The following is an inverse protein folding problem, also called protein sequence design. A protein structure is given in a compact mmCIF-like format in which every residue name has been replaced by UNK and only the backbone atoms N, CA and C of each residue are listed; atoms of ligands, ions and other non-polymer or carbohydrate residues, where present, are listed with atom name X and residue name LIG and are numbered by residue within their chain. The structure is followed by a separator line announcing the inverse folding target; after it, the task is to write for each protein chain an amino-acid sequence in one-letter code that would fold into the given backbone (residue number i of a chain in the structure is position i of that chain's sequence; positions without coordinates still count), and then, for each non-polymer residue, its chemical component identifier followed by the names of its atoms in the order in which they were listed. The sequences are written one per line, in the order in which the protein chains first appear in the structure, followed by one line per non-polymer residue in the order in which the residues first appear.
data_IF_581315238352
#
_entry.id   IF_581315238352
#
_cell.length_a   1.000
_cell.length_b   1.000
_cell.length_c   1.000
_cell.angle_alpha   90.00
_cell.angle_beta   90.00
_cell.angle_gamma   90.00
#
_symmetry.space_group_name_H-M   'P 1'
#
loop_
_entity.id
_entity.type
_entity.pdbx_description
1 polymer ?
#
# COMPACT_ATOMS: atom_id res chain seq x y z
N UNK A 1 -7.14 48.94 -29.95
CA UNK A 1 -6.68 47.61 -29.26
C UNK A 1 -7.99 46.92 -29.38
N UNK A 2 -8.24 46.61 -30.50
CA UNK A 2 -9.65 45.32 -30.81
C UNK A 2 -9.24 43.89 -29.94
N UNK A 3 -10.29 43.75 -29.35
CA UNK A 3 -10.31 42.16 -28.39
C UNK A 3 -11.02 41.61 -29.65
N UNK A 4 -10.51 40.25 -30.07
CA UNK A 4 -10.78 39.40 -30.61
C UNK A 4 -12.15 38.42 -30.50
N UNK A 5 -12.76 38.02 -30.81
CA UNK A 5 -13.71 36.56 -30.10
C UNK A 5 -13.55 35.52 -30.25
N UNK A 6 -12.08 35.24 -30.29
CA UNK A 6 -11.20 34.50 -30.43
C UNK A 6 -11.48 32.87 -29.75
N UNK A 7 -11.73 33.16 -28.16
CA UNK A 7 -12.26 32.34 -27.34
C UNK A 7 -13.34 31.45 -27.05
N UNK A 8 -14.17 31.96 -27.58
CA UNK A 8 -15.63 31.15 -27.58
C UNK A 8 -15.83 29.90 -28.66
N UNK A 9 -15.43 29.69 -30.01
CA UNK A 9 -15.10 28.82 -30.87
C UNK A 9 -14.07 28.08 -30.11
N UNK A 10 -12.72 28.02 -30.09
CA UNK A 10 -12.07 27.06 -29.17
C UNK A 10 -13.18 26.21 -28.10
N UNK A 11 -13.41 26.89 -27.30
CA UNK A 11 -14.21 26.32 -26.27
C UNK A 11 -15.37 25.23 -26.82
N UNK A 12 -15.98 25.73 -27.60
CA UNK A 12 -17.34 24.88 -27.97
C UNK A 12 -16.18 23.38 -29.04
N UNK A 13 -15.19 23.74 -29.77
CA UNK A 13 -14.49 22.67 -30.30
C UNK A 13 -13.99 21.45 -29.30
N UNK A 14 -13.71 22.15 -28.06
CA UNK A 14 -12.92 21.75 -27.03
C UNK A 14 -14.25 20.38 -26.85
N UNK A 15 -15.41 21.25 -26.09
CA UNK A 15 -16.43 20.36 -25.70
C UNK A 15 -16.95 19.61 -26.35
N UNK A 16 -17.17 19.47 -27.98
CA UNK A 16 -17.25 18.44 -28.92
C UNK A 16 -16.63 17.46 -28.70
N UNK A 17 -15.47 17.82 -29.42
CA UNK A 17 -14.32 16.75 -29.33
C UNK A 17 -14.08 15.70 -27.65
N UNK A 18 -14.58 16.47 -26.58
CA UNK A 18 -14.29 15.68 -25.10
C UNK A 18 -15.77 14.88 -25.72
N UNK A 19 -17.36 15.35 -25.80
CA UNK A 19 -18.33 14.49 -25.92
C UNK A 19 -18.38 13.11 -26.92
N UNK A 20 -17.63 13.79 -28.01
CA UNK A 20 -17.04 12.57 -29.31
C UNK A 20 -16.14 11.04 -28.52
N UNK A 21 -15.22 11.91 -27.47
CA UNK A 21 -14.51 10.95 -26.65
C UNK A 21 -15.10 9.95 -25.80
N UNK A 22 -15.61 10.71 -24.86
CA UNK A 22 -16.74 10.42 -23.83
C UNK A 22 -16.89 8.72 -24.20
N UNK A 23 -17.65 8.23 -25.22
CA UNK A 23 -17.99 6.97 -25.48
C UNK A 23 -16.99 5.65 -25.28
N UNK A 24 -15.84 5.90 -25.75
CA UNK A 24 -14.40 5.23 -25.67
C UNK A 24 -13.74 5.31 -24.72
N UNK A 25 -13.58 6.96 -24.15
CA UNK A 25 -13.26 6.86 -22.54
C UNK A 25 -13.83 6.17 -21.35
N UNK A 26 -15.26 6.32 -21.01
CA UNK A 26 -15.88 5.21 -20.20
C UNK A 26 -15.63 4.13 -20.01
N UNK A 27 -15.91 3.39 -21.28
CA UNK A 27 -15.76 1.75 -21.31
C UNK A 27 -14.59 1.48 -21.00
N UNK A 28 -13.51 2.51 -20.87
CA UNK A 28 -11.94 2.02 -20.93
C UNK A 28 -11.75 2.39 -19.57
N UNK A 29 -12.27 3.33 -18.81
CA UNK A 29 -12.50 3.84 -17.24
C UNK A 29 -13.21 2.40 -16.69
N UNK A 30 -14.18 1.82 -17.51
CA UNK A 30 -14.79 0.60 -16.16
C UNK A 30 -13.72 -0.45 -16.55
N UNK A 31 -13.11 -0.62 -17.80
CA UNK A 31 -12.14 -2.05 -17.88
C UNK A 31 -11.20 -1.62 -16.90
N UNK A 32 -10.88 -0.54 -16.58
CA UNK A 32 -9.71 -0.23 -15.88
C UNK A 32 -10.24 -0.35 -14.32
N UNK A 33 -10.97 -0.39 -13.91
CA UNK A 33 -11.23 -0.22 -12.61
C UNK A 33 -12.03 -1.82 -12.02
N UNK A 34 -12.63 -2.34 -13.42
CA UNK A 34 -13.02 -4.32 -13.26
C UNK A 34 -11.65 -4.63 -13.39
N UNK A 35 -10.83 -4.37 -13.75
CA UNK A 35 -9.31 -5.14 -13.92
C UNK A 35 -8.37 -5.18 -12.27
N UNK A 36 -8.33 -3.70 -11.77
CA UNK A 36 -8.48 -3.34 -10.54
C UNK A 36 -9.10 -3.94 -9.60
N UNK A 37 -10.34 -4.22 -9.61
CA UNK A 37 -11.27 -4.38 -8.82
C UNK A 37 -11.13 -6.02 -8.46
N UNK A 38 -10.71 -6.81 -9.68
CA UNK A 38 -10.13 -8.14 -9.90
C UNK A 38 -8.67 -8.62 -9.39
N UNK A 39 -8.04 -7.76 -9.86
CA UNK A 39 -6.95 -8.04 -8.89
C UNK A 39 -6.59 -7.81 -7.32
N UNK A 40 -6.87 -7.03 -7.01
CA UNK A 40 -7.27 -6.58 -5.22
C UNK A 40 -8.13 -8.18 -5.14
N UNK A 41 -9.35 -8.44 -5.36
CA UNK A 41 -9.90 -9.63 -4.92
C UNK A 41 -9.12 -11.14 -5.10
N UNK A 42 -8.24 -10.84 -6.05
CA UNK A 42 -7.54 -12.38 -6.43
C UNK A 42 -6.64 -12.10 -5.27
N UNK A 43 -6.09 -11.08 -5.17
CA UNK A 43 -4.86 -11.18 -4.35
C UNK A 43 -5.14 -11.55 -2.88
N UNK A 44 -6.15 -11.08 -2.41
CA UNK A 44 -7.05 -11.67 -0.99
C UNK A 44 -7.05 -12.75 -0.92
N UNK A 45 -7.67 -13.85 -2.17
CA UNK A 45 -7.84 -15.09 -2.14
C UNK A 45 -6.52 -15.96 -2.52
N UNK A 46 -5.03 -15.18 -2.93
CA UNK A 46 -4.11 -15.63 -3.36
C UNK A 46 -3.69 -15.95 -1.70
N UNK A 47 -3.52 -15.08 -1.25
CA UNK A 47 -3.07 -14.84 0.44
C UNK A 47 -3.70 -15.61 1.08
N UNK A 48 -5.23 -15.48 1.20
CA UNK A 48 -5.88 -16.87 2.14
C UNK A 48 -5.40 -18.58 1.80
N UNK A 49 -5.13 -18.53 0.67
CA UNK A 49 -4.88 -20.01 -0.02
C UNK A 49 -3.58 -20.16 0.18
N UNK A 50 -2.91 -19.47 -0.34
CA UNK A 50 -1.21 -19.57 -0.51
C UNK A 50 -0.65 -19.07 0.96
N UNK A 51 -0.57 -18.28 1.34
CA UNK A 51 0.15 -17.86 3.07
C UNK A 51 -0.66 -18.63 4.35
N UNK A 52 -1.82 -18.15 4.60
CA UNK A 52 -1.96 -19.13 5.57
C UNK A 52 -2.21 -20.09 6.38
N UNK A 53 -2.11 -20.82 5.14
CA UNK A 53 -1.96 -22.58 5.40
C UNK A 53 -0.73 -22.69 6.08
N UNK A 54 0.26 -22.13 5.49
CA UNK A 54 2.20 -21.77 5.69
C UNK A 54 2.40 -21.59 7.25
N UNK A 55 0.94 -20.89 7.82
CA UNK A 55 1.39 -20.08 9.02
C UNK A 55 2.12 -18.59 8.67
N UNK A 56 2.44 -18.62 6.91
CA UNK A 56 3.10 -16.81 7.08
C UNK A 56 1.93 -15.83 6.93
N UNK A 57 1.41 -15.61 7.46
CA UNK A 57 0.01 -14.39 7.78
C UNK A 57 0.39 -12.89 7.87
N UNK A 58 1.91 -12.85 7.69
CA UNK A 58 2.23 -11.19 7.56
C UNK A 58 2.95 -10.78 6.81
N UNK A 59 2.47 -9.48 5.97
CA UNK A 59 3.52 -8.89 5.43
C UNK A 59 4.37 -7.66 5.79
N UNK A 60 5.25 -7.95 6.20
CA UNK A 60 6.47 -6.77 6.54
C UNK A 60 7.20 -5.94 5.82
N UNK A 61 7.00 -5.15 6.31
CA UNK A 61 7.67 -3.96 4.86
C UNK A 61 8.62 -2.78 5.84
N UNK A 62 9.48 -2.96 5.70
CA UNK A 62 10.53 -1.86 6.21
C UNK A 62 11.64 -1.35 5.17
N UNK A 63 12.55 0.08 5.79
CA UNK A 63 13.94 0.44 5.00
C UNK A 63 15.11 0.42 6.39
N UNK A 64 15.98 0.78 5.28
CA UNK A 64 17.45 0.74 6.48
C UNK A 64 17.66 2.17 6.64
N UNK A 65 16.68 3.05 7.01
CA UNK A 65 16.40 4.11 7.91
C UNK A 65 17.22 4.33 9.05
N UNK A 66 18.05 4.84 9.26
CA UNK A 66 18.96 5.23 10.77
C UNK A 66 17.90 4.97 12.11
N UNK A 67 16.84 6.35 11.17
CA UNK A 67 15.92 6.56 12.48
C UNK A 67 15.36 5.75 13.25
N UNK A 68 14.52 4.53 12.84
CA UNK A 68 13.88 3.25 13.16
C UNK A 68 14.58 1.84 12.68
N UNK A 69 15.93 1.54 12.19
CA UNK A 69 16.55 0.34 11.88
C UNK A 69 16.68 -0.20 13.51
N UNK A 70 16.94 0.40 14.44
CA UNK A 70 17.02 -0.43 15.53
C UNK A 70 15.90 -0.67 16.54
N UNK A 71 14.97 -0.06 16.27
CA UNK A 71 13.70 -0.52 16.48
C UNK A 71 13.21 -1.60 16.01
N UNK A 72 13.56 -1.43 14.61
CA UNK A 72 12.60 -2.26 14.16
C UNK A 72 14.12 -4.02 13.72
N UNK A 73 14.80 -3.49 14.21
CA UNK A 73 15.34 -4.68 14.69
C UNK A 73 15.42 -5.44 16.04
N UNK A 74 14.97 -4.73 16.77
CA UNK A 74 15.18 -5.07 18.40
C UNK A 74 13.48 -5.30 18.54
N UNK A 75 12.58 -5.26 17.97
CA UNK A 75 10.99 -5.12 18.43
C UNK A 75 10.31 -5.44 17.29
N UNK A 76 9.92 -5.22 16.18
CA UNK A 76 9.33 -5.86 14.99
C UNK A 76 9.76 -6.96 14.61
N UNK A 77 11.10 -6.78 13.86
CA UNK A 77 11.84 -7.77 13.34
C UNK A 77 11.29 -9.18 14.17
N UNK A 78 11.93 -9.40 15.60
CA UNK A 78 12.02 -10.55 16.24
C UNK A 78 10.53 -10.98 16.36
N UNK A 79 9.24 -9.86 16.36
CA UNK A 79 7.68 -10.77 16.53
C UNK A 79 7.65 -10.86 15.11
N UNK A 80 7.68 -10.58 14.33
CA UNK A 80 6.94 -10.99 13.13
C UNK A 80 7.84 -12.29 11.99
N UNK A 81 9.14 -12.01 12.11
CA UNK A 81 10.37 -12.82 11.53
C UNK A 81 9.50 -14.10 10.83
N UNK A 82 9.07 -14.91 12.11
CA UNK A 82 8.57 -16.22 11.60
C UNK A 82 7.45 -16.52 10.52
N UNK A 83 6.47 -15.72 11.17
CA UNK A 83 5.18 -15.26 10.10
C UNK A 83 5.29 -14.75 9.11
N UNK A 84 6.03 -13.78 8.60
CA UNK A 84 6.47 -13.12 7.76
C UNK A 84 6.85 -13.15 6.61
N UNK A 85 6.55 -12.89 5.38
CA UNK A 85 7.22 -12.20 3.84
C UNK A 85 8.28 -10.89 4.37
N UNK A 86 9.81 -10.80 4.41
CA UNK A 86 9.93 -9.50 4.79
C UNK A 86 10.07 -9.31 3.38
N UNK A 87 9.68 -7.63 3.36
CA UNK A 87 10.57 -6.66 2.33
C UNK A 87 11.36 -5.87 2.62
N UNK A 88 12.51 -5.30 2.00
CA UNK A 88 13.68 -4.07 2.24
C UNK A 88 13.30 -3.46 1.12
N UNK A 89 12.51 -2.08 1.64
CA UNK A 89 12.22 -0.84 0.74
C UNK A 89 13.84 -0.77 0.02
N UNK A 90 14.33 0.04 0.87
CA UNK A 90 15.89 0.19 0.43
C UNK A 90 15.99 -0.67 -1.03
N UNK A 91 16.00 -2.09 -0.45
CA UNK A 91 16.37 -3.03 -1.88
C UNK A 91 15.48 -2.90 -2.46
N UNK A 92 14.69 -2.36 -3.18
CA UNK A 92 13.12 -2.35 -3.95
C UNK A 92 14.06 -2.56 -5.41
N UNK A 93 14.84 -1.69 -5.80
CA UNK A 93 15.30 -2.33 -7.18
C UNK A 93 15.67 -3.46 -7.37
N UNK A 94 15.81 -4.56 -6.51
CA UNK A 94 16.48 -5.76 -6.59
C UNK A 94 15.03 -7.06 -6.76
N UNK A 95 13.72 -6.52 -6.17
CA UNK A 95 12.60 -6.94 -6.48
C UNK A 95 12.19 -7.67 -7.69
N UNK A 96 12.32 -9.05 -7.82
CA UNK A 96 11.28 -9.33 -8.34
C UNK A 96 9.85 -9.30 -8.94
N UNK A 97 9.60 -8.52 -9.70
CA UNK A 97 8.20 -8.48 -10.97
C UNK A 97 7.61 -9.45 -10.38
N UNK A 98 7.40 -10.71 -10.60
CA UNK A 98 6.99 -11.63 -10.24
C UNK A 98 7.06 -12.20 -8.95
N UNK A 99 7.14 -11.81 -8.16
CA UNK A 99 7.26 -11.86 -6.49
C UNK A 99 6.10 -11.52 -6.13
N UNK A 100 5.26 -12.85 -5.45
CA UNK A 100 3.71 -12.61 -5.23
C UNK A 100 4.09 -11.74 -3.76
N UNK A 101 4.71 -11.69 -2.66
CA UNK A 101 5.12 -10.95 -1.58
C UNK A 101 5.09 -9.15 -2.32
N UNK A 102 5.90 -9.09 -3.23
CA UNK A 102 5.92 -7.69 -4.03
C UNK A 102 4.79 -7.38 -4.96
N UNK A 103 3.92 -8.18 -5.36
CA UNK A 103 2.96 -8.07 -5.95
C UNK A 103 1.57 -7.10 -4.91
N UNK A 104 1.39 -8.47 -3.44
CA UNK A 104 1.03 -8.35 -2.76
C UNK A 104 0.81 -6.57 -1.89
N UNK A 105 2.14 -6.46 -1.48
CA UNK A 105 2.31 -4.71 -1.32
C UNK A 105 2.34 -3.79 -2.40
N UNK A 106 2.07 -4.08 -3.61
CA UNK A 106 1.73 -3.19 -4.67
C UNK A 106 -0.11 -2.96 -5.08
N UNK A 107 -0.75 -4.02 -4.37
CA UNK A 107 -2.12 -3.92 -4.09
C UNK A 107 -2.55 -3.35 -3.31
N UNK A 108 -2.22 -3.95 -1.63
CA UNK A 108 -2.31 -3.45 -0.65
C UNK A 108 -2.12 -2.89 0.45
N UNK A 109 -0.50 -2.27 -0.01
CA UNK A 109 0.35 -1.20 1.02
C UNK A 109 0.23 0.05 0.54
N UNK A 110 -0.58 0.66 -0.19
CA UNK A 110 -0.92 1.77 -0.53
C UNK A 110 0.21 2.64 -1.17
N UNK A 111 0.36 4.08 -1.34
CA UNK A 111 1.24 4.81 -2.25
C UNK A 111 2.25 5.47 -1.01
N UNK A 112 1.54 5.72 0.41
CA UNK A 112 1.74 6.49 1.74
C UNK A 112 2.23 5.63 2.65
N UNK A 113 2.90 5.94 3.98
CA UNK A 113 3.27 5.87 5.19
C UNK A 113 3.43 4.19 4.94
N UNK A 114 4.11 3.72 3.87
CA UNK A 114 3.90 1.93 4.07
C UNK A 114 5.49 1.80 4.74
N UNK A 115 5.87 2.45 5.62
CA UNK A 115 7.44 2.45 5.71
C UNK A 115 7.71 3.04 7.54
N UNK A 116 7.73 2.14 8.40
CA UNK A 116 7.11 0.51 8.56
C UNK A 116 5.70 0.46 7.94
N UNK A 117 6.03 -0.98 7.87
CA UNK A 117 3.98 -1.28 7.78
C UNK A 117 4.14 -2.70 7.92
N UNK A 118 3.26 -3.04 9.06
CA UNK A 118 2.77 -4.86 8.77
C UNK A 118 1.45 -4.34 8.26
N UNK A 119 1.36 -5.87 7.43
CA UNK A 119 0.14 -6.12 7.25
C UNK A 119 -0.48 -7.73 7.69
N UNK A 120 -1.44 -7.81 8.57
CA UNK A 120 -1.88 -8.91 9.31
C UNK A 120 -3.08 -9.58 8.32
N UNK A 121 -2.92 -10.98 7.91
CA UNK A 121 -4.06 -11.35 7.61
C UNK A 121 -4.86 -12.98 8.10
N UNK A 122 -5.65 -12.35 8.65
CA UNK A 122 -6.76 -13.17 9.49
C UNK A 122 -7.60 -13.50 8.54
N UNK A 123 -8.08 -14.52 8.47
CA UNK A 123 -9.30 -15.57 7.13
C UNK A 123 -10.10 -14.73 7.13
N UNK A 124 -11.10 -13.78 8.07
CA UNK A 124 -12.18 -12.31 7.42
C UNK A 124 -11.67 -11.50 7.24
N UNK A 125 -10.52 -10.93 8.00
CA UNK A 125 -9.98 -9.78 7.95
C UNK A 125 -8.14 -9.57 7.45
N UNK A 126 -8.40 -8.41 7.08
CA UNK A 126 -6.85 -7.96 6.73
C UNK A 126 -6.77 -6.64 7.41
N UNK A 127 -5.40 -6.20 8.39
CA UNK A 127 -5.29 -5.32 9.09
C UNK A 127 -3.91 -4.51 9.09
N UNK A 128 -4.01 -3.19 9.07
CA UNK A 128 -2.85 -2.55 8.45
C UNK A 128 -2.65 -2.04 9.81
N UNK A 129 -0.91 -1.93 9.97
CA UNK A 129 0.35 -1.49 10.87
C UNK A 129 1.21 -0.40 10.40
N UNK A 130 0.38 0.87 10.21
CA UNK A 130 1.05 1.76 9.98
C UNK A 130 2.10 2.87 10.82
N UNK A 131 3.92 2.62 11.33
CA UNK A 131 4.17 2.84 11.81
C UNK A 131 4.76 4.59 11.49
N UNK A 132 4.76 5.12 10.04
CA UNK A 132 5.38 5.96 9.99
C UNK A 132 5.06 7.06 10.87
N UNK A 133 4.06 6.96 10.91
CA UNK A 133 3.55 8.48 11.86
C UNK A 133 4.17 8.53 13.40
N UNK A 134 3.55 7.30 13.82
CA UNK A 134 3.93 6.90 15.04
C UNK A 134 5.88 7.34 15.03
N UNK A 135 6.55 6.99 14.31
CA UNK A 135 7.82 7.30 14.39
C UNK A 135 8.04 8.65 14.17
N UNK A 136 7.74 9.28 13.00
CA UNK A 136 7.73 10.78 13.82
C UNK A 136 7.67 11.62 14.68
N UNK A 137 6.26 11.04 15.25
CA UNK A 137 5.88 11.50 16.93
C UNK A 137 6.95 11.25 18.41
N UNK A 138 7.58 10.05 17.62
CA UNK A 138 8.27 9.67 18.50
C UNK A 138 9.86 10.62 19.03
N UNK A 139 9.96 10.76 17.27
CA UNK A 139 11.09 11.41 16.89
C UNK A 139 10.94 12.83 17.58
N UNK A 140 9.87 13.52 17.93
CA UNK A 140 9.85 14.71 18.84
C UNK A 140 9.48 14.36 20.37
N UNK A 141 9.07 13.08 20.55
CA UNK A 141 9.48 12.84 22.12
C UNK A 141 8.28 12.19 22.56
N UNK A 142 7.10 12.43 21.73
CA UNK A 142 6.17 11.44 22.16
C UNK A 142 5.67 9.81 21.64
N UNK A 143 5.62 9.03 22.50
CA UNK A 143 6.49 7.16 22.34
C UNK A 143 4.85 6.81 22.23
N UNK A 144 3.42 7.68 22.94
CA UNK A 144 2.48 7.22 22.88
C UNK A 144 2.19 6.13 22.00
N UNK A 145 1.94 7.24 20.84
CA UNK A 145 1.39 6.56 19.71
C UNK A 145 2.05 4.71 19.34
N UNK A 146 3.37 5.51 19.20
CA UNK A 146 4.54 3.69 18.95
C UNK A 146 3.75 2.82 19.58
N UNK A 147 4.00 3.12 20.70
CA UNK A 147 3.35 2.20 22.10
C UNK A 147 2.25 1.64 21.86
N UNK A 148 1.01 2.29 21.69
CA UNK A 148 -0.06 2.16 21.81
C UNK A 148 -0.37 0.97 20.32
N UNK A 149 0.36 1.45 19.28
CA UNK A 149 0.35 0.70 17.88
C UNK A 149 1.20 -0.78 18.26
N UNK A 150 2.13 -0.62 18.89
CA UNK A 150 2.81 -1.50 19.26
C UNK A 150 2.34 -2.55 20.21
N UNK A 151 1.38 -2.38 20.90
CA UNK A 151 0.31 -3.08 22.04
C UNK A 151 -0.66 -3.70 21.14
N UNK A 152 -1.45 -3.23 20.13
CA UNK A 152 -1.88 -3.67 19.14
C UNK A 152 -1.84 -4.33 18.20
N UNK A 153 -0.65 -4.20 17.96
CA UNK A 153 0.22 -5.32 16.92
C UNK A 153 0.67 -6.94 17.87
N UNK A 154 1.03 -6.70 18.73
CA UNK A 154 1.59 -7.93 20.10
C UNK A 154 -0.04 -8.61 20.28
N UNK A 155 -1.38 -7.73 20.42
CA UNK A 155 -2.21 -8.34 20.91
C UNK A 155 -2.46 -9.34 19.68
N UNK A 156 -2.70 -8.53 18.41
CA UNK A 156 -3.26 -9.37 17.36
C UNK A 156 -2.20 -10.76 16.88
N UNK A 157 -1.32 -10.31 17.02
CA UNK A 157 -0.25 -11.58 17.01
C UNK A 157 0.02 -13.30 17.85
N UNK A 158 -0.88 -12.84 19.32
CA UNK A 158 -1.25 -13.67 20.21
C UNK A 158 -2.26 -14.90 19.75
#
# INVERSE_FOLDING_TARGET
MTRTPQSKARSYMEATAFVLLLPIILPLILLVLVVWGLNFLFVHIAVRVAWLPRGKDILFVHSDSTLWKDFVASDLLPLVRDRAYVLNWSERRLWSRWSFPVHVFHTLGGEREYNPLVIVFSPLRTEYFRFWVAFKDAKKGDTATLNALMADLREHLR
#
